data_IF_190796141267
#
_entry.id   IF_190796141267
#
_cell.length_a   1.000
_cell.length_b   1.000
_cell.length_c   1.000
_cell.angle_alpha   90.00
_cell.angle_beta   90.00
_cell.angle_gamma   90.00
#
_symmetry.space_group_name_H-M   'P 1'
#
loop_
_entity.id
_entity.type
_entity.pdbx_description
1 polymer ?
#
# COMPACT_ATOMS: atom_id res chain seq x y z
N UNK A 1 54.26 14.25 -11.90
CA UNK A 1 53.68 15.63 -11.24
C UNK A 1 53.97 16.64 -11.48
N UNK A 2 53.10 16.88 -12.64
CA UNK A 2 52.74 18.30 -13.06
C UNK A 2 52.13 19.50 -12.37
N UNK A 3 52.44 19.99 -11.19
CA UNK A 3 52.20 21.28 -10.99
C UNK A 3 51.45 22.33 -12.22
N UNK A 4 50.54 22.55 -12.66
CA UNK A 4 49.95 23.61 -13.99
C UNK A 4 49.07 24.43 -12.76
N UNK A 5 49.18 25.42 -11.86
CA UNK A 5 48.65 26.44 -11.39
C UNK A 5 48.81 27.37 -12.26
N UNK A 6 47.80 28.28 -12.24
CA UNK A 6 47.95 29.81 -12.61
C UNK A 6 47.47 30.44 -14.56
N UNK A 7 46.12 30.45 -14.18
CA UNK A 7 45.88 31.61 -15.11
C UNK A 7 45.00 31.61 -16.05
N UNK A 8 43.61 31.59 -15.75
CA UNK A 8 42.81 32.37 -17.05
C UNK A 8 41.97 33.10 -16.56
N UNK A 9 41.23 34.36 -17.23
CA UNK A 9 40.61 35.55 -16.25
C UNK A 9 39.24 35.33 -16.10
N UNK A 10 38.42 35.69 -15.52
CA UNK A 10 37.19 36.16 -15.19
C UNK A 10 36.68 37.15 -15.45
N UNK A 11 36.16 37.35 -16.89
CA UNK A 11 35.31 38.79 -17.15
C UNK A 11 33.94 38.56 -16.21
N UNK A 12 33.26 40.08 -16.22
CA UNK A 12 32.26 40.17 -14.97
C UNK A 12 30.92 40.36 -15.73
N UNK A 13 29.96 39.98 -14.25
CA UNK A 13 28.48 40.27 -13.94
C UNK A 13 27.82 40.81 -15.04
N UNK A 14 27.31 39.96 -15.18
CA UNK A 14 25.42 40.91 -15.12
C UNK A 14 24.34 39.97 -16.62
N UNK A 15 23.98 39.52 -15.41
CA UNK A 15 22.31 39.03 -16.23
C UNK A 15 21.08 38.41 -15.02
N UNK A 16 20.74 38.30 -14.25
CA UNK A 16 19.70 37.37 -13.54
C UNK A 16 18.08 37.44 -14.38
N UNK A 17 18.33 36.35 -15.14
CA UNK A 17 16.58 35.83 -15.44
C UNK A 17 16.89 34.45 -15.31
N UNK A 18 16.72 33.48 -13.76
CA UNK A 18 15.86 32.54 -13.35
C UNK A 18 15.34 31.85 -14.08
N UNK A 19 15.53 30.65 -14.39
CA UNK A 19 15.08 29.58 -14.82
C UNK A 19 14.27 29.13 -16.03
N UNK A 20 14.93 28.37 -16.71
CA UNK A 20 14.47 27.39 -17.71
C UNK A 20 13.46 26.93 -17.79
N UNK A 21 12.60 27.36 -18.63
CA UNK A 21 11.21 26.29 -18.79
C UNK A 21 11.67 25.16 -19.34
N UNK A 22 11.55 24.02 -19.57
CA UNK A 22 11.36 23.01 -20.63
C UNK A 22 9.69 22.88 -21.06
N UNK A 23 9.38 23.24 -21.84
CA UNK A 23 7.68 22.72 -22.49
C UNK A 23 8.15 21.55 -22.40
N UNK A 24 6.73 20.12 -21.93
CA UNK A 24 6.35 19.24 -22.57
C UNK A 24 5.01 18.74 -22.12
N UNK A 25 4.30 18.60 -23.51
CA UNK A 25 2.89 17.77 -23.76
C UNK A 25 1.97 17.68 -23.00
N UNK A 26 0.80 18.43 -23.93
CA UNK A 26 -0.67 18.09 -23.15
C UNK A 26 -0.97 16.83 -23.85
N UNK A 27 -1.20 15.68 -22.77
CA UNK A 27 -2.88 15.05 -23.27
C UNK A 27 -2.11 13.79 -22.15
N UNK A 28 -3.73 13.67 -21.58
CA UNK A 28 -3.93 12.96 -20.13
C UNK A 28 -3.81 11.37 -20.51
N UNK A 29 -4.04 10.46 -19.63
CA UNK A 29 -4.81 9.28 -18.99
C UNK A 29 -4.57 9.37 -17.40
N UNK A 30 -5.59 8.52 -17.00
CA UNK A 30 -5.88 8.47 -15.31
C UNK A 30 -4.93 7.11 -15.33
N UNK A 31 -4.03 7.51 -14.64
CA UNK A 31 -4.10 6.57 -13.00
C UNK A 31 -3.30 7.21 -12.07
N UNK A 32 -3.74 7.35 -10.97
CA UNK A 32 -3.00 7.35 -9.90
C UNK A 32 -2.50 6.25 -9.54
N UNK A 33 -0.39 6.28 -10.04
CA UNK A 33 0.11 5.21 -9.57
C UNK A 33 0.17 5.58 -7.71
N UNK A 34 -0.19 4.69 -7.04
CA UNK A 34 0.48 4.69 -5.30
C UNK A 34 1.55 3.90 -4.91
N UNK A 35 2.22 5.10 -4.88
CA UNK A 35 3.87 4.23 -4.47
C UNK A 35 3.67 3.18 -4.15
N UNK A 36 4.69 2.27 -4.72
CA UNK A 36 5.02 1.34 -3.32
C UNK A 36 5.60 1.40 -2.51
N UNK A 37 5.43 1.85 -1.66
CA UNK A 37 5.94 2.33 0.04
C UNK A 37 5.11 2.29 0.90
N UNK A 38 4.86 1.55 1.72
CA UNK A 38 4.31 1.74 2.79
C UNK A 38 2.81 1.68 3.13
N UNK A 39 1.87 0.38 2.66
CA UNK A 39 0.50 0.70 2.71
C UNK A 39 0.23 0.42 4.32
N UNK A 40 0.30 1.76 4.65
CA UNK A 40 -0.56 2.06 6.29
C UNK A 40 -1.69 1.96 5.84
N UNK A 41 -1.75 0.53 6.17
CA UNK A 41 -3.70 0.28 6.07
C UNK A 41 -4.10 1.00 7.32
N UNK A 42 -4.07 2.05 7.92
CA UNK A 42 -4.20 2.78 8.76
C UNK A 42 -6.26 2.84 8.96
N UNK A 43 -6.56 2.35 8.21
CA UNK A 43 -8.32 2.16 7.85
C UNK A 43 -8.37 0.82 8.68
N UNK A 44 -9.44 0.43 9.77
CA UNK A 44 -9.80 -0.63 9.82
C UNK A 44 -10.15 -1.52 8.66
N UNK A 45 -9.91 -2.77 8.96
CA UNK A 45 -10.12 -4.11 7.79
C UNK A 45 -11.91 -3.79 7.68
N UNK A 46 -12.48 -3.89 8.60
CA UNK A 46 -13.80 -3.94 8.07
C UNK A 46 -14.21 -2.37 7.09
N UNK A 47 -13.73 -1.26 6.89
CA UNK A 47 -13.36 -0.13 5.96
C UNK A 47 -12.73 -0.20 4.57
N UNK A 48 -11.81 -2.05 4.32
CA UNK A 48 -11.22 -1.77 3.31
C UNK A 48 -12.36 -1.99 2.03
N UNK A 49 -12.00 -1.56 1.02
CA UNK A 49 -12.27 -1.73 -0.44
C UNK A 49 -12.02 -2.87 -1.02
N UNK A 50 -12.56 -3.48 -2.51
CA UNK A 50 -12.03 -4.40 -3.03
C UNK A 50 -10.88 -4.01 -3.38
N UNK A 51 -10.29 -3.02 -3.83
CA UNK A 51 -8.80 -2.64 -3.77
C UNK A 51 -7.80 -2.37 -2.84
N UNK A 52 -8.12 -2.28 -1.88
CA UNK A 52 -7.21 -2.30 -0.96
C UNK A 52 -7.07 -3.91 -0.08
N UNK A 53 -8.11 -4.57 -0.46
CA UNK A 53 -7.89 -6.11 0.03
C UNK A 53 -7.25 -6.93 -1.41
N UNK A 54 -7.10 -6.20 -2.56
CA UNK A 54 -6.35 -6.80 -3.43
C UNK A 54 -4.88 -6.46 -3.42
N UNK A 55 -4.77 -5.36 -2.75
CA UNK A 55 -3.18 -5.00 -2.22
C UNK A 55 -2.38 -5.29 -1.38
N UNK A 56 -3.64 -5.82 -0.10
CA UNK A 56 -3.17 -6.75 0.52
C UNK A 56 -2.91 -8.03 0.16
N UNK A 57 -3.50 -8.91 -0.52
CA UNK A 57 -3.37 -10.05 -1.04
C UNK A 57 -2.26 -10.08 -1.32
N UNK A 58 -1.94 -8.93 -2.47
CA UNK A 58 -0.80 -8.94 -3.44
C UNK A 58 0.90 -9.00 -2.72
N UNK A 59 0.39 -8.56 -1.18
CA UNK A 59 1.18 -7.78 -0.45
C UNK A 59 1.95 -9.08 0.64
N UNK A 60 0.99 -9.75 1.08
CA UNK A 60 0.61 -11.45 1.86
C UNK A 60 0.66 -12.25 1.37
N UNK A 61 0.31 -12.80 -0.15
CA UNK A 61 0.75 -13.87 -0.84
C UNK A 61 1.16 -13.54 -2.40
N UNK A 62 2.59 -13.53 -2.37
CA UNK A 62 2.62 -12.95 -3.48
C UNK A 62 2.91 -14.13 -4.88
N UNK A 63 2.43 -15.75 -4.28
CA UNK A 63 2.15 -17.11 -5.13
C UNK A 63 0.84 -16.82 -5.76
N UNK A 64 0.63 -16.55 -6.83
CA UNK A 64 -0.49 -16.43 -7.56
C UNK A 64 -1.46 -15.25 -7.79
N UNK A 65 -1.01 -14.40 -7.32
CA UNK A 65 -1.46 -12.60 -6.90
C UNK A 65 -2.52 -12.40 -8.15
N UNK A 66 -2.06 -12.65 -9.23
CA UNK A 66 -3.02 -12.31 -9.96
C UNK A 66 -4.89 -13.22 -10.04
N UNK A 67 -4.54 -14.16 -10.11
CA UNK A 67 -5.67 -15.41 -9.36
C UNK A 67 -6.74 -15.24 -8.48
N UNK A 68 -5.60 -14.88 -7.11
CA UNK A 68 -6.51 -14.47 -5.79
C UNK A 68 -7.09 -13.00 -6.46
N UNK A 69 -6.10 -12.02 -7.02
CA UNK A 69 -7.01 -10.73 -6.97
C UNK A 69 -8.07 -10.58 -8.01
N UNK A 70 -8.15 -11.15 -9.04
CA UNK A 70 -9.43 -11.69 -9.60
C UNK A 70 -10.54 -12.59 -9.43
N UNK A 71 -10.41 -13.59 -8.79
CA UNK A 71 -11.26 -13.93 -7.87
C UNK A 71 -12.12 -12.84 -6.71
N UNK A 72 -11.19 -12.59 -6.51
CA UNK A 72 -11.60 -11.62 -5.31
C UNK A 72 -12.39 -10.62 -5.60
N UNK A 73 -11.92 -9.93 -6.57
CA UNK A 73 -12.43 -8.72 -7.56
C UNK A 73 -14.33 -9.03 -8.20
N UNK A 74 -13.80 -10.09 -8.64
CA UNK A 74 -15.22 -10.79 -9.05
C UNK A 74 -16.25 -11.18 -8.48
N UNK A 75 -15.56 -11.87 -6.85
CA UNK A 75 -16.76 -11.94 -5.88
C UNK A 75 -17.27 -10.56 -4.60
N UNK A 76 -16.40 -9.50 -5.26
CA UNK A 76 -16.73 -8.32 -4.67
C UNK A 76 -16.07 -8.49 -3.21
N UNK A 77 -15.09 -9.14 -3.01
CA UNK A 77 -14.22 -9.66 -1.54
C UNK A 77 -14.56 -7.96 -0.99
N UNK A 78 -14.87 -7.08 -0.04
CA UNK A 78 -14.82 -6.00 0.36
C UNK A 78 -13.90 -6.56 1.58
N UNK A 79 -13.04 -5.68 2.66
CA UNK A 79 -12.97 -5.99 3.98
C UNK A 79 -13.80 -6.87 4.96
N UNK A 80 -15.01 -6.32 4.65
CA UNK A 80 -16.07 -7.72 6.06
C UNK A 80 -15.88 -8.42 5.71
N UNK A 81 -16.22 -9.15 4.22
CA UNK A 81 -16.12 -10.20 3.07
C UNK A 81 -14.68 -11.25 3.90
N UNK A 82 -13.28 -10.22 3.57
CA UNK A 82 -12.51 -10.48 3.96
C UNK A 82 -12.44 -11.31 5.61
N UNK A 83 -13.06 -10.34 6.14
CA UNK A 83 -13.21 -10.64 7.89
C UNK A 83 -14.09 -11.79 8.27
N UNK A 84 -14.68 -12.57 6.98
CA UNK A 84 -15.83 -13.71 7.03
C UNK A 84 -15.23 -14.43 6.35
N UNK A 85 -13.85 -14.79 5.93
CA UNK A 85 -13.71 -15.48 4.81
C UNK A 85 -13.23 -16.72 5.47
N UNK A 86 -13.70 -17.77 4.38
CA UNK A 86 -13.43 -19.06 4.88
C UNK A 86 -12.59 -20.42 3.27
N UNK A 87 -12.35 -21.57 4.14
CA UNK A 87 -12.41 -22.15 3.15
C UNK A 87 -13.10 -22.55 1.91
N UNK A 88 -14.62 -22.53 2.06
CA UNK A 88 -15.57 -22.83 1.03
C UNK A 88 -15.56 -21.50 0.41
N UNK A 89 -15.80 -20.36 0.61
CA UNK A 89 -15.34 -19.04 0.04
C UNK A 89 -14.22 -19.46 -1.12
N UNK A 90 -12.90 -19.58 -0.37
CA UNK A 90 -11.66 -19.92 -1.22
C UNK A 90 -12.16 -20.98 -2.17
N UNK A 91 -12.99 -21.82 -1.93
CA UNK A 91 -13.03 -23.20 -2.94
C UNK A 91 -13.60 -22.79 -4.39
N UNK A 92 -15.04 -22.02 -3.72
CA UNK A 92 -15.51 -21.47 -4.88
C UNK A 92 -14.99 -20.32 -5.28
N UNK A 93 -14.04 -19.74 -4.64
CA UNK A 93 -13.03 -18.63 -5.75
C UNK A 93 -12.56 -19.29 -6.63
N UNK A 94 -12.15 -20.26 -7.14
CA UNK A 94 -11.11 -21.39 -7.86
C UNK A 94 -9.65 -21.45 -7.57
N UNK A 95 -9.75 -21.42 -6.13
CA UNK A 95 -8.49 -21.76 -5.09
C UNK A 95 -8.90 -23.35 -4.80
N UNK A 96 -8.57 -24.28 -5.41
CA UNK A 96 -8.38 -25.64 -5.93
C UNK A 96 -7.33 -26.54 -4.91
N UNK A 97 -6.21 -25.64 -4.88
CA UNK A 97 -5.11 -26.22 -4.02
C UNK A 97 -5.24 -25.84 -2.54
N UNK A 98 -5.27 -26.69 -1.61
CA UNK A 98 -5.51 -26.94 -0.16
C UNK A 98 -4.26 -26.07 0.35
N UNK A 99 -3.04 -26.24 0.74
CA UNK A 99 -2.00 -25.50 1.25
C UNK A 99 -2.32 -24.02 0.49
N UNK A 100 -2.62 -23.61 -0.40
CA UNK A 100 -3.09 -21.77 -0.35
C UNK A 100 -3.82 -21.62 0.11
N UNK A 101 -5.44 -22.25 -0.08
CA UNK A 101 -6.71 -21.80 1.37
C UNK A 101 -5.85 -21.36 2.23
N UNK A 102 -5.11 -22.18 2.98
CA UNK A 102 -4.70 -22.41 4.17
C UNK A 102 -3.94 -21.27 4.82
N UNK A 103 -3.10 -21.41 3.42
CA UNK A 103 -2.15 -20.09 3.56
C UNK A 103 -2.45 -18.51 3.60
N UNK A 104 -3.98 -18.38 2.64
CA UNK A 104 -4.65 -17.25 2.85
C UNK A 104 -5.24 -17.32 4.31
N UNK A 105 -5.98 -18.24 4.71
CA UNK A 105 -7.06 -18.22 5.98
C UNK A 105 -5.76 -17.51 7.43
N UNK A 106 -4.68 -18.55 6.86
CA UNK A 106 -3.54 -18.25 7.87
C UNK A 106 -3.23 -16.36 7.98
N UNK A 107 -3.26 -15.96 6.68
CA UNK A 107 -3.05 -14.22 6.64
C UNK A 107 -4.05 -13.52 7.36
N UNK A 108 -5.16 -14.21 6.68
CA UNK A 108 -6.53 -13.73 7.22
C UNK A 108 -6.88 -13.47 8.85
N UNK A 109 -6.51 -15.25 9.49
CA UNK A 109 -6.59 -14.87 10.70
C UNK A 109 -5.35 -13.70 11.07
N UNK A 110 -4.00 -13.58 11.04
CA UNK A 110 -3.34 -12.65 11.09
C UNK A 110 -4.09 -11.51 11.31
N UNK A 111 -3.92 -10.82 10.40
CA UNK A 111 -4.76 -9.81 10.12
C UNK A 111 -5.92 -9.23 11.16
N UNK A 112 -7.09 -10.68 11.47
CA UNK A 112 -8.06 -10.40 12.47
C UNK A 112 -7.20 -9.93 13.93
N UNK A 113 -6.43 -11.00 14.50
CA UNK A 113 -5.72 -10.86 15.89
C UNK A 113 -4.45 -9.37 15.90
N UNK A 114 -4.27 -8.67 14.73
CA UNK A 114 -3.74 -7.70 14.66
C UNK A 114 -4.29 -6.53 14.85
N UNK A 115 -5.82 -6.76 13.94
CA UNK A 115 -6.62 -5.42 13.89
C UNK A 115 -7.68 -5.48 15.24
N UNK A 116 -7.23 -6.96 15.92
CA UNK A 116 -8.55 -6.83 17.34
C UNK A 116 -7.21 -6.19 18.37
N UNK A 117 -5.63 -6.53 18.19
CA UNK A 117 -5.39 -6.01 19.57
C UNK A 117 -5.17 -4.65 19.15
N UNK A 118 -5.14 -4.32 18.09
CA UNK A 118 -4.61 -2.21 17.59
C UNK A 118 -6.35 -1.80 18.32
N UNK A 119 -7.70 -2.79 18.08
CA UNK A 119 -9.19 -2.25 18.44
C UNK A 119 -8.64 -1.94 19.92
N UNK A 120 -8.69 -2.96 20.79
CA UNK A 120 -7.99 -3.04 22.41
C UNK A 120 -7.36 -2.35 22.83
N UNK A 121 -5.96 -2.00 22.39
CA UNK A 121 -5.39 -1.17 22.45
C UNK A 121 -5.69 0.21 22.57
N UNK A 122 -6.60 0.54 21.38
CA UNK A 122 -6.98 1.74 21.25
C UNK A 122 -8.25 2.18 22.29
N UNK A 123 -8.96 0.94 22.81
CA UNK A 123 -9.63 1.31 23.94
C UNK A 123 -9.20 1.57 24.99
N UNK A 124 -7.85 0.70 25.66
CA UNK A 124 -7.28 0.93 26.68
C UNK A 124 -6.33 2.38 26.47
N UNK A 125 -5.89 2.80 25.25
CA UNK A 125 -5.47 4.40 25.54
C UNK A 125 -6.45 5.55 25.16
N UNK A 126 -7.79 5.33 24.84
CA UNK A 126 -8.80 6.30 24.99
C UNK A 126 -9.19 6.56 26.28
N UNK A 127 -8.15 5.97 27.39
CA UNK A 127 -8.73 6.11 29.07
C UNK A 127 -7.81 6.98 29.53
N UNK A 128 -6.27 7.38 28.96
CA UNK A 128 -5.64 8.09 29.30
C UNK A 128 -4.87 9.30 28.72
N UNK A 129 -6.50 9.88 27.83
CA UNK A 129 -6.13 10.93 27.98
C UNK A 129 -7.51 12.47 28.95
N UNK A 130 -7.95 11.84 29.86
CA UNK A 130 -8.38 12.49 30.71
C UNK A 130 -7.40 12.58 32.45
N UNK A 131 -6.33 13.53 32.35
CA UNK A 131 -5.73 14.13 33.42
C UNK A 131 -4.66 14.99 33.28
N UNK A 132 -4.37 16.18 33.40
CA UNK A 132 -4.51 17.08 34.47
C UNK A 132 -5.11 18.31 33.36
N UNK A 133 -5.26 19.51 33.26
CA UNK A 133 -5.36 20.91 33.36
C UNK A 133 -6.10 21.95 34.59
#
# INVERSE_FOLDING_TARGET
YYINDLTQPFPPSLDQNLLMVPRFQTRGDRSFQPFPGHVKLSKPVALWTVQDVCKWLKKHCPNQHQIYSDAFKQHDITGRALMRLTDRKLERMGIIQEAQRQHILQQVLQLRVREEVRTLQLLTQGTTQHTFH
#
